data_IF_240318347179
#
_entry.id   IF_240318347179
#
_cell.length_a   1.000
_cell.length_b   1.000
_cell.length_c   1.000
_cell.angle_alpha   90.00
_cell.angle_beta   90.00
_cell.angle_gamma   90.00
#
_symmetry.space_group_name_H-M   'P 1'
#
loop_
_entity.id
_entity.type
_entity.pdbx_description
1 polymer ?
#
# COMPACT_ATOMS: atom_id res chain seq x y z
N UNK A 1 -2.96 2.35 12.50
CA UNK A 1 -3.83 1.68 10.74
C UNK A 1 -3.02 1.17 9.70
N UNK A 2 -3.22 -0.25 9.52
CA UNK A 2 -1.82 -0.82 8.67
C UNK A 2 -2.20 -0.24 7.59
N UNK A 3 -3.05 0.10 6.39
CA UNK A 3 -3.21 0.67 5.39
C UNK A 3 -2.76 2.08 5.25
N UNK A 4 -1.97 2.66 6.22
CA UNK A 4 -1.54 4.07 5.98
C UNK A 4 -0.16 3.53 5.76
N UNK A 5 0.59 2.30 6.81
CA UNK A 5 1.96 1.86 6.74
C UNK A 5 2.27 0.98 5.72
N UNK A 6 0.66 0.12 4.69
CA UNK A 6 1.39 -0.33 3.69
C UNK A 6 1.62 1.10 2.56
N UNK A 7 0.30 1.96 2.61
CA UNK A 7 1.00 3.00 1.76
C UNK A 7 2.29 3.14 1.45
N UNK A 8 2.70 3.22 2.65
CA UNK A 8 3.83 4.32 2.67
C UNK A 8 4.96 3.47 2.53
N UNK A 9 5.05 2.36 2.45
CA UNK A 9 5.50 1.02 1.86
C UNK A 9 5.71 1.05 0.18
N UNK A 10 4.86 1.13 0.07
CA UNK A 10 4.35 1.11 -1.76
C UNK A 10 4.88 2.36 -2.08
N UNK A 11 5.01 3.67 -1.41
CA UNK A 11 5.44 4.94 -2.15
C UNK A 11 7.03 4.74 -2.42
N UNK A 12 7.94 3.77 -1.34
CA UNK A 12 9.10 3.85 -1.21
C UNK A 12 9.26 2.84 -2.58
N UNK A 13 8.45 1.69 -2.85
CA UNK A 13 8.43 0.89 -3.90
C UNK A 13 8.33 1.54 -5.62
N UNK A 14 6.95 2.75 -5.43
CA UNK A 14 6.71 3.46 -6.36
C UNK A 14 7.37 4.69 -6.68
N UNK A 15 8.25 4.90 -5.74
CA UNK A 15 9.36 5.77 -5.62
C UNK A 15 8.26 7.51 -5.31
N UNK A 16 7.21 7.52 -5.71
CA UNK A 16 6.44 9.01 -5.35
C UNK A 16 4.98 8.59 -5.39
N UNK A 17 4.04 9.39 -4.30
CA UNK A 17 3.12 9.67 -4.46
C UNK A 17 1.71 9.76 -5.71
N UNK A 18 2.82 10.58 -6.60
CA UNK A 18 2.02 10.50 -8.15
C UNK A 18 2.36 9.05 -8.56
N UNK A 19 2.88 8.63 -8.51
CA UNK A 19 3.42 7.02 -9.21
C UNK A 19 2.44 5.95 -8.75
N UNK A 20 2.36 5.97 -7.51
CA UNK A 20 1.35 5.28 -6.53
C UNK A 20 -0.07 5.37 -6.74
N UNK A 21 -0.11 6.68 -7.08
CA UNK A 21 -1.25 7.02 -7.52
C UNK A 21 -2.21 6.59 -8.55
N UNK A 22 -1.06 6.78 -9.56
CA UNK A 22 -1.31 6.38 -11.34
C UNK A 22 -1.61 5.23 -11.36
N UNK A 23 -0.68 4.16 -10.66
CA UNK A 23 -0.88 2.84 -10.24
C UNK A 23 -2.23 1.96 -9.88
N UNK A 24 -2.69 3.00 -8.87
CA UNK A 24 -3.74 2.81 -8.56
C UNK A 24 -5.22 3.34 -9.10
N UNK A 25 -5.09 3.95 -10.38
CA UNK A 25 -6.09 4.63 -10.82
C UNK A 25 -6.61 5.72 -10.04
N UNK A 26 -6.05 6.73 -8.80
CA UNK A 26 -6.84 7.31 -7.85
C UNK A 26 -6.10 8.38 -7.82
N UNK A 27 -6.95 9.92 -7.29
CA UNK A 27 -6.32 11.03 -7.77
C UNK A 27 -4.87 11.11 -6.33
N UNK A 28 -4.23 11.67 -6.58
CA UNK A 28 -2.78 11.89 -5.58
C UNK A 28 -3.28 12.23 -4.25
N UNK A 29 -4.20 12.95 -4.31
CA UNK A 29 -4.63 13.79 -3.46
C UNK A 29 -5.86 13.27 -2.41
N UNK A 30 -6.44 11.56 -2.99
CA UNK A 30 -7.37 11.14 -2.42
C UNK A 30 -6.10 9.74 -1.39
N UNK A 31 -5.01 9.68 -2.20
CA UNK A 31 -3.66 9.02 -1.97
C UNK A 31 -3.51 10.11 -0.01
N UNK A 32 -2.94 11.30 -0.51
CA UNK A 32 -2.23 12.08 0.43
C UNK A 32 -3.36 12.12 1.72
N UNK A 33 -5.06 12.66 1.74
CA UNK A 33 -5.68 12.86 2.59
C UNK A 33 -6.16 11.59 2.73
N UNK A 34 -5.79 10.36 2.72
CA UNK A 34 -6.08 9.57 3.43
C UNK A 34 -4.89 8.73 4.64
N UNK A 35 -3.52 9.21 4.32
CA UNK A 35 -2.18 9.12 4.75
C UNK A 35 -2.21 10.09 5.92
N UNK A 36 -2.50 11.80 5.38
CA UNK A 36 -2.01 12.72 6.49
C UNK A 36 -3.44 12.98 7.14
N UNK A 37 -4.45 12.95 6.71
CA UNK A 37 -5.69 13.54 7.10
C UNK A 37 -6.70 12.76 8.01
N UNK A 38 -7.38 13.04 8.62
CA UNK A 38 -8.66 13.05 9.75
C UNK A 38 -10.04 11.93 9.12
N UNK A 39 -9.75 11.58 8.20
CA UNK A 39 -11.19 10.95 7.48
C UNK A 39 -10.85 9.81 7.18
N UNK A 40 -10.50 8.57 7.76
CA UNK A 40 -10.73 7.25 7.54
C UNK A 40 -11.36 6.17 7.12
N UNK A 41 -12.25 7.37 6.56
CA UNK A 41 -13.71 6.06 5.99
C UNK A 41 -13.67 5.45 5.05
N UNK A 42 -12.46 5.59 3.72
CA UNK A 42 -12.57 5.44 2.48
C UNK A 42 -11.30 4.42 2.52
N UNK A 43 -11.36 3.17 3.09
CA UNK A 43 -10.48 2.06 3.74
C UNK A 43 -10.71 1.12 2.73
N UNK A 44 -11.47 0.52 2.36
CA UNK A 44 -11.57 -0.85 1.57
C UNK A 44 -11.51 -0.64 0.16
N UNK A 45 -11.68 0.17 -0.56
CA UNK A 45 -11.55 0.28 -1.98
C UNK A 45 -10.42 0.41 -2.45
N UNK A 46 -10.07 1.98 -1.41
CA UNK A 46 -8.49 1.99 -1.42
C UNK A 46 -7.52 0.63 -1.40
N UNK A 47 -7.61 0.18 -0.43
CA UNK A 47 -7.16 -0.92 0.23
C UNK A 47 -7.06 -2.04 -1.27
N UNK A 48 -8.11 -2.26 -2.28
CA UNK A 48 -8.26 -3.21 -2.96
C UNK A 48 -7.43 -2.55 -4.08
N UNK A 49 -7.50 -1.19 -4.25
CA UNK A 49 -6.72 -0.73 -5.00
C UNK A 49 -5.37 -0.56 -5.14
N UNK A 50 -4.47 -0.82 -4.01
CA UNK A 50 -3.20 -0.41 -3.41
C UNK A 50 -2.91 -2.15 -3.39
N UNK A 51 -3.90 -3.30 -3.22
CA UNK A 51 -3.41 -4.39 -3.27
C UNK A 51 -3.40 -4.61 -4.87
N UNK A 52 -4.12 -4.46 -5.65
CA UNK A 52 -3.91 -4.73 -6.85
C UNK A 52 -2.74 -4.01 -7.79
N UNK A 53 -2.41 -2.68 -7.61
CA UNK A 53 -1.16 -2.06 -7.85
C UNK A 53 0.02 -2.73 -7.51
N UNK A 54 0.09 -3.24 -5.86
CA UNK A 54 1.12 -4.37 -5.65
C UNK A 54 1.39 -5.47 -6.02
N UNK A 55 0.48 -6.13 -6.85
CA UNK A 55 0.03 -7.40 -7.06
C UNK A 55 0.27 -8.66 -6.25
N UNK A 56 -0.64 -8.39 -5.12
CA UNK A 56 -1.09 -9.10 -3.92
C UNK A 56 -1.74 -8.69 -3.42
N UNK A 57 -2.54 -9.89 -3.08
CA UNK A 57 -3.72 -9.92 -2.32
C UNK A 57 -3.85 -8.94 -0.63
N UNK A 58 -5.35 -8.78 -1.14
CA UNK A 58 -5.48 -7.41 0.17
C UNK A 58 -4.80 -7.95 1.08
N UNK A 59 -5.22 -8.69 1.84
CA UNK A 59 -5.10 -10.05 2.92
C UNK A 59 -4.04 -10.00 3.10
N UNK A 60 -2.67 -9.81 2.55
CA UNK A 60 -1.61 -9.58 2.52
C UNK A 60 -0.96 -8.29 2.78
N UNK A 61 -1.60 -7.09 1.83
CA UNK A 61 -1.04 -5.88 2.08
C UNK A 61 -1.76 -5.20 3.43
N UNK A 62 -2.51 -6.11 4.63
CA UNK A 62 -3.38 -5.05 5.29
C UNK A 62 -2.77 -6.58 6.48
N UNK A 63 -1.96 -7.21 6.21
CA UNK A 63 -1.63 -8.62 7.53
C UNK A 63 -0.68 -7.84 7.86
N UNK A 64 0.22 -8.69 8.35
CA UNK A 64 1.29 -8.46 9.49
C UNK A 64 2.60 -8.47 8.27
N UNK A 65 3.22 -7.07 8.50
CA UNK A 65 4.48 -6.52 7.52
C UNK A 65 5.49 -7.69 7.70
N UNK A 66 6.09 -8.58 6.61
CA UNK A 66 7.23 -9.16 6.61
C UNK A 66 8.21 -7.91 6.44
N UNK A 67 9.59 -8.78 6.97
CA UNK A 67 10.74 -8.36 6.76
C UNK A 67 11.12 -8.13 5.31
N UNK A 68 11.44 -7.04 4.90
CA UNK A 68 12.28 -6.94 3.56
C UNK A 68 13.31 -7.88 3.39
N UNK A 69 13.95 -8.37 4.20
CA UNK A 69 14.96 -9.33 4.49
C UNK A 69 14.73 -10.61 3.96
N UNK A 70 13.28 -10.87 4.16
CA UNK A 70 12.47 -12.03 3.73
C UNK A 70 11.75 -12.36 2.59
N UNK A 71 12.08 -13.35 1.78
CA UNK A 71 11.31 -13.50 0.39
C UNK A 71 9.85 -13.61 0.97
N UNK A 72 8.92 -12.92 0.31
CA UNK A 72 7.47 -13.72 0.82
C UNK A 72 6.83 -15.10 0.42
N UNK A 73 7.37 -15.32 -0.67
CA UNK A 73 7.50 -16.65 -1.36
C UNK A 73 7.91 -18.03 -0.98
N UNK A 74 8.85 -17.92 0.07
CA UNK A 74 10.11 -18.78 0.19
C UNK A 74 10.71 -19.09 1.72
N UNK A 75 10.63 -17.75 2.56
CA UNK A 75 10.91 -17.17 3.30
C UNK A 75 12.58 -17.55 3.75
N UNK A 76 13.07 -17.32 2.59
CA UNK A 76 14.56 -16.74 2.55
C UNK A 76 15.12 -15.66 2.45
N UNK A 77 16.21 -15.38 3.51
CA UNK A 77 16.72 -14.06 3.58
C UNK A 77 18.25 -14.33 2.42
N UNK A 78 18.44 -13.29 1.98
CA UNK A 78 19.25 -12.71 1.31
C UNK A 78 20.17 -11.61 1.18
#
# INVERSE_FOLDING_TARGET
MRLRAALRNLRVLFGSWACLAAAMAVPKTTVTNFVYGSHPTTTHGLAAKAARAAGVPVERLLGRPVAADRCPACGRSG
#
